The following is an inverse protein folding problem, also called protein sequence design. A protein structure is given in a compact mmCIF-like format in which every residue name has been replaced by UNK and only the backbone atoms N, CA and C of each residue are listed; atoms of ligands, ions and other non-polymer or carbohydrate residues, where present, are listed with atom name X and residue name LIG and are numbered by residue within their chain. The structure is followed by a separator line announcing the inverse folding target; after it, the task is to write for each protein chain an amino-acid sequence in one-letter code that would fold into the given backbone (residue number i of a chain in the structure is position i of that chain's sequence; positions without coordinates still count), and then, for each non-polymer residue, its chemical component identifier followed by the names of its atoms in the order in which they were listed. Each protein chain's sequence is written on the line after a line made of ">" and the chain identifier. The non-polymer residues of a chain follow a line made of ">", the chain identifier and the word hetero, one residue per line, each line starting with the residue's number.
data_IF_756314014287
#
_entry.id   IF_756314014287
#
_cell.length_a   1.000
_cell.length_b   1.000
_cell.length_c   1.000
_cell.angle_alpha   90.00
_cell.angle_beta   90.00
_cell.angle_gamma   90.00
#
_symmetry.space_group_name_H-M   'P 1'
#
loop_
_entity.id
_entity.type
_entity.pdbx_description
1 polymer ?
#
# COMPACT_ATOMS: atom_id res chain seq x y z
N UNK A 1 -16.31 -53.46 -27.53
CA UNK A 1 -14.64 -53.60 -28.41
C UNK A 1 -13.86 -52.57 -28.04
N UNK A 2 -12.60 -52.13 -27.32
CA UNK A 2 -11.88 -50.90 -27.00
C UNK A 2 -10.97 -51.16 -27.62
N UNK A 3 -10.93 -50.03 -28.53
CA UNK A 3 -9.44 -49.76 -29.80
C UNK A 3 -8.83 -48.58 -28.87
N UNK A 4 -7.50 -49.45 -28.23
CA UNK A 4 -6.95 -48.64 -27.38
C UNK A 4 -6.08 -48.12 -28.62
N UNK A 5 -5.95 -46.54 -28.74
CA UNK A 5 -5.06 -46.30 -29.75
C UNK A 5 -3.60 -45.75 -28.93
N UNK A 6 -3.04 -46.58 -29.30
CA UNK A 6 -1.15 -46.55 -28.96
C UNK A 6 -0.82 -45.13 -29.52
N UNK A 7 -1.10 -44.52 -28.66
CA UNK A 7 0.39 -43.01 -29.28
C UNK A 7 1.76 -43.55 -29.03
N UNK A 8 1.76 -43.70 -30.30
CA UNK A 8 3.22 -43.51 -30.84
C UNK A 8 4.21 -42.35 -30.48
N UNK A 9 4.50 -42.06 -29.33
CA UNK A 9 5.13 -40.95 -29.13
C UNK A 9 7.02 -41.28 -30.03
N UNK A 10 6.54 -40.63 -31.06
CA UNK A 10 8.19 -40.18 -31.42
C UNK A 10 9.02 -39.13 -31.04
N UNK A 11 9.92 -40.59 -30.32
CA UNK A 11 11.50 -39.92 -29.96
C UNK A 11 12.10 -38.40 -31.05
N UNK A 12 11.43 -37.31 -30.04
CA UNK A 12 12.52 -36.17 -30.67
C UNK A 12 13.81 -36.49 -30.69
N UNK A 13 14.55 -36.08 -31.82
CA UNK A 13 16.08 -36.40 -31.90
C UNK A 13 16.61 -35.38 -30.97
N UNK A 14 17.31 -35.23 -30.01
CA UNK A 14 18.25 -34.90 -28.99
C UNK A 14 18.37 -33.53 -29.82
N UNK A 15 17.98 -32.41 -29.80
CA UNK A 15 18.48 -31.08 -30.10
C UNK A 15 19.82 -30.40 -29.75
N UNK A 16 20.89 -30.88 -31.02
CA UNK A 16 21.91 -30.51 -30.06
C UNK A 16 22.13 -29.25 -29.89
N UNK A 17 23.08 -28.99 -28.65
CA UNK A 17 23.24 -28.21 -27.83
C UNK A 17 23.76 -27.20 -28.72
N UNK A 18 23.26 -25.91 -28.62
CA UNK A 18 24.27 -24.65 -29.19
C UNK A 18 25.76 -24.48 -28.69
N UNK A 19 26.56 -24.46 -29.92
CA UNK A 19 27.98 -24.44 -29.18
C UNK A 19 28.30 -23.31 -28.04
N UNK A 20 28.80 -23.58 -26.80
CA UNK A 20 28.89 -22.79 -26.15
C UNK A 20 29.91 -21.72 -26.82
N UNK A 21 29.67 -20.52 -26.99
CA UNK A 21 29.78 -19.86 -27.03
C UNK A 21 32.12 -19.71 -26.46
N UNK A 22 32.74 -19.82 -27.05
CA UNK A 22 33.69 -19.25 -26.75
C UNK A 22 33.98 -17.93 -26.36
N UNK A 23 34.07 -17.37 -25.22
CA UNK A 23 34.68 -16.04 -24.69
C UNK A 23 35.60 -15.88 -24.67
N UNK A 24 36.58 -16.38 -25.54
CA UNK A 24 38.12 -16.30 -25.31
C UNK A 24 38.89 -15.34 -26.03
N UNK A 25 37.92 -15.25 -26.93
CA UNK A 25 38.87 -13.74 -27.82
C UNK A 25 37.79 -12.33 -28.05
N UNK A 26 39.02 -11.05 -27.82
CA UNK A 26 38.37 -9.84 -27.56
C UNK A 26 38.02 -9.36 -26.56
N UNK A 27 39.15 -9.45 -24.92
CA UNK A 27 38.96 -7.80 -24.48
C UNK A 27 40.37 -7.20 -24.80
N UNK A 28 39.71 -6.60 -25.88
CA UNK A 28 40.20 -5.61 -26.44
C UNK A 28 39.78 -4.23 -25.49
N UNK A 29 40.29 -3.13 -25.75
CA UNK A 29 40.07 -1.95 -25.21
C UNK A 29 38.84 -0.95 -24.98
N UNK A 30 38.26 -1.95 -25.13
CA UNK A 30 36.61 -1.25 -25.08
C UNK A 30 35.99 -1.81 -23.88
N UNK A 31 36.37 -2.73 -23.10
CA UNK A 31 36.08 -3.27 -21.80
C UNK A 31 36.53 -2.23 -20.78
N UNK A 32 37.55 -1.34 -20.81
CA UNK A 32 37.51 -0.80 -19.71
C UNK A 32 36.85 0.80 -19.87
N UNK A 33 36.34 1.48 -20.93
CA UNK A 33 35.05 2.12 -21.02
C UNK A 33 33.89 1.79 -19.88
N UNK A 34 33.47 0.40 -20.58
CA UNK A 34 32.23 0.04 -20.22
C UNK A 34 32.15 -0.20 -18.78
N UNK A 35 33.76 -1.03 -18.01
CA UNK A 35 33.80 -1.43 -16.86
C UNK A 35 34.15 -0.09 -15.95
N UNK A 36 34.23 1.39 -16.29
CA UNK A 36 34.39 2.40 -15.61
C UNK A 36 32.85 2.81 -15.89
N UNK A 37 32.23 2.93 -17.12
CA UNK A 37 30.53 3.01 -17.15
C UNK A 37 29.93 2.50 -16.09
N UNK A 38 30.01 1.07 -16.21
CA UNK A 38 29.24 0.42 -14.79
C UNK A 38 29.59 0.62 -13.57
N UNK A 39 30.35 1.09 -13.52
CA UNK A 39 31.26 1.64 -11.81
C UNK A 39 30.67 2.51 -11.50
N UNK A 40 30.61 3.54 -12.50
CA UNK A 40 29.87 5.20 -11.97
C UNK A 40 28.66 4.60 -12.19
N UNK A 41 28.15 4.17 -12.97
CA UNK A 41 26.72 3.56 -12.72
C UNK A 41 26.50 3.13 -11.18
N UNK A 42 26.56 2.19 -10.35
CA UNK A 42 26.78 1.08 -9.25
C UNK A 42 26.94 2.59 -8.16
N UNK A 43 28.01 3.46 -8.24
CA UNK A 43 28.31 4.33 -7.29
C UNK A 43 27.22 5.01 -7.65
N UNK A 44 26.43 5.80 -8.56
CA UNK A 44 25.56 6.45 -8.63
C UNK A 44 23.99 5.89 -8.33
N UNK A 45 23.85 4.48 -8.24
CA UNK A 45 22.96 3.70 -7.45
C UNK A 45 23.00 3.90 -6.51
N UNK A 46 24.39 2.96 -5.40
CA UNK A 46 24.53 2.87 -4.55
C UNK A 46 24.79 4.53 -3.58
N UNK A 47 24.74 5.71 -3.97
CA UNK A 47 24.58 7.04 -3.62
C UNK A 47 23.02 7.09 -3.30
N UNK A 48 21.97 7.06 -4.34
CA UNK A 48 20.68 7.08 -4.42
C UNK A 48 20.00 6.27 -3.37
N UNK A 49 20.78 4.78 -3.44
CA UNK A 49 20.23 4.15 -2.11
C UNK A 49 20.60 4.23 -0.85
N UNK A 50 22.01 5.12 -0.42
CA UNK A 50 22.14 5.59 0.55
C UNK A 50 21.42 6.81 0.93
N UNK A 51 21.15 7.32 0.13
CA UNK A 51 19.71 8.96 0.58
C UNK A 51 18.63 7.65 0.87
N UNK A 52 19.19 7.65 2.33
CA UNK A 52 18.12 7.38 3.60
C UNK A 52 17.06 8.38 3.40
N UNK A 53 15.66 7.78 2.70
CA UNK A 53 14.68 9.00 3.06
C UNK A 53 14.78 9.86 3.92
N UNK A 54 14.53 11.34 4.11
CA UNK A 54 14.50 11.84 5.34
C UNK A 54 14.00 11.34 6.27
N UNK A 55 14.04 10.91 7.54
CA UNK A 55 13.39 10.26 8.51
C UNK A 55 12.69 11.91 9.32
N UNK A 56 11.38 11.48 7.96
CA UNK A 56 10.49 12.79 8.37
C UNK A 56 9.76 12.72 9.77
N UNK A 57 9.65 13.72 10.10
CA UNK A 57 9.10 14.23 11.40
C UNK A 57 7.57 13.86 10.80
N UNK A 58 6.59 13.35 11.69
CA UNK A 58 5.25 13.67 11.37
C UNK A 58 4.70 15.13 11.31
N UNK A 59 3.82 15.21 10.28
CA UNK A 59 3.42 16.49 9.97
C UNK A 59 2.36 16.73 11.68
N UNK A 60 2.94 17.77 12.21
CA UNK A 60 2.28 18.23 13.06
C UNK A 60 0.66 18.35 12.91
N UNK A 61 -0.46 17.55 13.78
CA UNK A 61 -1.89 17.94 13.53
C UNK A 61 -2.64 19.33 13.47
N UNK A 62 -3.20 19.80 12.24
CA UNK A 62 -3.21 21.04 12.09
C UNK A 62 -2.27 21.51 10.56
N UNK A 63 -1.80 20.61 9.54
CA UNK A 63 -1.52 20.67 8.08
C UNK A 63 -2.48 20.78 7.31
N UNK A 64 -2.15 21.53 6.24
CA UNK A 64 -3.35 21.46 4.84
C UNK A 64 -3.45 19.55 4.56
N UNK A 65 -2.55 18.97 4.94
CA UNK A 65 -2.92 17.86 4.10
C UNK A 65 -3.77 16.92 5.62
N UNK A 66 -3.30 17.03 6.27
CA UNK A 66 -3.74 16.18 7.67
C UNK A 66 -5.32 17.00 7.80
N UNK A 67 -5.81 18.17 7.53
CA UNK A 67 -7.02 18.62 7.53
C UNK A 67 -7.86 18.00 6.49
N UNK A 68 -6.51 17.79 5.28
CA UNK A 68 -7.36 17.32 3.95
C UNK A 68 -7.65 15.28 4.20
N UNK A 69 -7.08 15.07 4.79
CA UNK A 69 -6.91 13.43 5.77
C UNK A 69 -8.60 13.48 6.25
N UNK A 70 -8.45 14.19 7.05
CA UNK A 70 -9.82 14.14 8.02
C UNK A 70 -10.81 14.60 7.59
N UNK A 71 -10.89 15.01 6.24
CA UNK A 71 -12.35 15.77 5.45
C UNK A 71 -12.56 14.79 4.63
N UNK A 72 -11.77 13.58 4.31
CA UNK A 72 -12.08 12.84 3.38
C UNK A 72 -12.42 11.48 4.46
N UNK A 73 -12.01 11.38 5.50
CA UNK A 73 -12.59 10.53 6.60
C UNK A 73 -13.65 11.04 6.79
N UNK A 74 -14.27 11.93 7.09
CA UNK A 74 -16.12 12.54 7.41
C UNK A 74 -16.57 12.28 5.85
N UNK A 75 -16.12 12.04 5.01
CA UNK A 75 -16.77 11.65 3.98
C UNK A 75 -17.03 10.08 3.66
N UNK A 76 -16.82 9.48 4.82
CA UNK A 76 -16.89 8.03 4.61
C UNK A 76 -18.25 7.87 5.65
N UNK A 77 -19.08 7.08 4.98
CA UNK A 77 -20.15 6.30 6.18
C UNK A 77 -20.30 5.10 6.44
N UNK A 78 -20.66 4.77 7.23
CA UNK A 78 -21.08 3.60 7.83
C UNK A 78 -22.26 3.21 7.14
N UNK A 79 -22.34 2.03 6.41
CA UNK A 79 -23.84 1.55 5.76
C UNK A 79 -24.63 0.93 6.57
N UNK A 80 -24.19 0.91 7.96
CA UNK A 80 -25.27 0.42 8.93
C UNK A 80 -25.46 1.79 9.99
N UNK A 81 -24.87 3.08 9.83
CA UNK A 81 -25.12 3.93 10.53
C UNK A 81 -24.92 5.58 10.26
N UNK A 82 -25.58 6.04 9.75
CA UNK A 82 -26.23 7.37 8.87
C UNK A 82 -25.31 8.27 9.53
N UNK A 83 -23.94 8.01 10.14
CA UNK A 83 -23.52 8.67 10.62
C UNK A 83 -21.84 8.53 9.75
N UNK A 84 -20.93 9.27 9.28
CA UNK A 84 -19.69 9.42 9.25
C UNK A 84 -18.90 8.66 10.28
N UNK A 85 -17.27 7.67 9.56
CA UNK A 85 -16.71 7.33 11.04
C UNK A 85 -16.33 7.83 11.67
N UNK A 86 -15.50 8.85 10.95
CA UNK A 86 -14.84 9.86 12.00
C UNK A 86 -15.72 10.45 12.89
N UNK A 87 -16.78 10.89 13.09
CA UNK A 87 -17.63 11.18 13.95
C UNK A 87 -17.96 10.16 14.81
N UNK A 88 -18.12 8.70 14.38
CA UNK A 88 -19.20 7.68 14.96
C UNK A 88 -17.73 7.43 15.95
N UNK A 89 -16.61 7.73 15.58
CA UNK A 89 -15.46 6.92 16.60
C UNK A 89 -14.92 5.90 16.43
N UNK A 90 -14.47 5.59 14.97
CA UNK A 90 -14.02 4.68 14.50
C UNK A 90 -12.23 4.75 14.50
N UNK A 91 -11.99 5.95 14.32
CA UNK A 91 -10.80 6.59 14.01
C UNK A 91 -10.18 6.93 15.20
N UNK A 92 -9.20 6.05 15.32
CA UNK A 92 -7.97 6.28 17.08
C UNK A 92 -7.17 6.88 16.54
N UNK A 93 -6.84 7.04 15.30
CA UNK A 93 -5.32 7.99 15.38
C UNK A 93 -5.01 8.21 13.51
N UNK A 94 -4.63 8.99 13.25
CA UNK A 94 -4.08 9.69 12.26
C UNK A 94 -2.92 10.28 12.49
N UNK A 95 -1.69 9.91 11.30
CA UNK A 95 -0.37 10.73 11.45
C UNK A 95 -0.18 10.55 9.70
N UNK A 96 0.19 12.00 9.39
CA UNK A 96 0.41 12.33 7.92
C UNK A 96 1.92 12.82 7.75
N UNK A 97 2.66 11.90 6.73
CA UNK A 97 3.67 12.83 6.68
C UNK A 97 4.09 13.43 6.12
N UNK A 98 5.14 14.74 6.04
CA UNK A 98 5.31 15.76 5.15
C UNK A 98 5.76 15.23 3.57
N UNK A 99 5.93 14.17 3.01
CA UNK A 99 5.59 13.63 1.98
C UNK A 99 4.63 12.88 1.43
N UNK A 100 3.64 13.25 2.11
CA UNK A 100 2.33 12.61 1.83
C UNK A 100 1.68 11.20 2.17
N UNK A 101 2.12 10.69 2.84
CA UNK A 101 2.38 9.27 3.20
C UNK A 101 1.76 9.37 4.68
N UNK A 102 0.48 8.64 4.63
CA UNK A 102 -0.70 8.84 5.31
C UNK A 102 -0.73 7.29 5.88
N UNK A 103 -1.64 7.74 7.63
CA UNK A 103 -1.34 6.24 8.13
C UNK A 103 -2.74 6.67 9.12
N UNK A 104 -3.74 5.67 8.71
CA UNK A 104 -4.73 5.46 9.61
C UNK A 104 -4.91 4.44 10.67
N UNK A 105 -5.37 4.61 11.82
CA UNK A 105 -5.39 3.84 12.90
C UNK A 105 -6.84 3.54 13.16
N UNK A 106 -7.59 2.59 12.74
CA UNK A 106 -8.88 2.68 13.15
C UNK A 106 -9.68 1.13 13.81
N UNK A 107 -10.92 1.25 14.34
CA UNK A 107 -11.80 -0.21 14.52
C UNK A 107 -12.75 -0.05 13.73
N UNK A 108 -13.66 -1.04 13.90
CA UNK A 108 -15.37 -1.27 13.56
C UNK A 108 -16.54 -1.93 14.90
N UNK A 109 -16.88 -0.97 14.43
CA UNK A 109 -18.30 -1.46 15.18
C UNK A 109 -18.33 -2.82 15.92
N UNK A 110 -18.10 -3.68 14.89
CA UNK A 110 -18.51 -5.44 15.23
C UNK A 110 -17.37 -6.44 14.64
N UNK A 111 -16.75 -7.05 15.04
CA UNK A 111 -15.73 -7.91 14.63
C UNK A 111 -16.21 -8.88 13.52
N UNK A 112 -17.59 -8.93 12.87
CA UNK A 112 -18.11 -10.23 12.18
C UNK A 112 -19.16 -9.69 10.83
N UNK A 113 -18.63 -8.51 10.94
CA UNK A 113 -19.17 -7.27 10.36
C UNK A 113 -19.21 -7.92 8.09
N UNK A 114 -19.67 -8.28 7.39
CA UNK A 114 -19.07 -8.44 6.45
C UNK A 114 -18.32 -7.37 5.84
N UNK A 115 -18.90 -6.32 6.13
CA UNK A 115 -18.26 -4.99 5.82
C UNK A 115 -17.08 -4.21 6.26
N UNK A 116 -16.55 -5.36 7.26
CA UNK A 116 -15.42 -5.29 7.93
C UNK A 116 -14.45 -5.42 7.27
N UNK A 117 -13.80 -6.03 6.22
CA UNK A 117 -13.29 -6.17 4.92
C UNK A 117 -13.08 -5.57 4.28
N UNK A 118 -14.04 -4.98 3.73
CA UNK A 118 -14.21 -3.71 2.51
C UNK A 118 -13.73 -2.32 3.13
N UNK A 119 -14.17 -2.10 4.65
CA UNK A 119 -13.91 -0.57 5.44
C UNK A 119 -12.64 -0.05 5.32
N UNK A 120 -11.82 -0.76 5.81
CA UNK A 120 -10.12 -0.31 5.75
C UNK A 120 -9.85 0.17 3.85
N UNK A 121 -10.30 -0.95 3.39
CA UNK A 121 -9.70 -0.26 1.69
C UNK A 121 -10.61 0.87 1.15
N UNK A 122 -11.59 0.94 1.42
CA UNK A 122 -12.38 2.25 1.39
C UNK A 122 -11.80 3.40 1.76
N UNK A 123 -11.21 3.55 3.34
CA UNK A 123 -10.44 4.70 4.24
C UNK A 123 -9.33 4.88 2.71
N UNK A 124 -8.41 3.56 2.71
CA UNK A 124 -7.39 3.85 2.18
C UNK A 124 -7.58 4.24 0.99
N UNK A 125 -8.70 4.09 -0.08
CA UNK A 125 -8.82 4.71 -1.57
C UNK A 125 -8.84 6.29 -1.70
N UNK A 126 -9.63 6.11 -0.18
CA UNK A 126 -10.53 7.85 -0.12
C UNK A 126 -9.40 8.60 0.16
N UNK A 127 -8.49 8.07 1.47
CA UNK A 127 -7.41 9.25 2.09
C UNK A 127 -6.23 9.31 0.91
N UNK A 128 -5.64 8.64 -0.29
CA UNK A 128 -4.94 8.51 -1.14
C UNK A 128 -5.37 9.40 -2.02
N UNK A 129 -6.74 9.57 -2.43
CA UNK A 129 -7.08 10.73 -3.36
C UNK A 129 -7.15 12.01 -2.90
N UNK A 130 -6.74 11.88 -1.41
CA UNK A 130 -6.58 13.28 -1.30
C UNK A 130 -5.05 13.94 -1.82
N UNK A 131 -5.22 15.16 -2.56
CA UNK A 131 -4.21 16.32 -3.31
C UNK A 131 -3.16 16.23 -1.87
N UNK A 132 -1.82 15.95 -2.28
CA UNK A 132 -0.67 15.95 -1.71
C UNK A 132 -0.70 14.68 -0.92
N UNK A 133 -1.33 13.38 -0.84
CA UNK A 133 -1.32 11.64 -0.21
C UNK A 133 -0.81 11.36 -1.50
N UNK A 134 0.84 10.64 -1.40
CA UNK A 134 0.82 9.86 -2.04
C UNK A 134 0.10 8.14 -1.94
N UNK A 135 0.45 7.70 -0.54
CA UNK A 135 0.09 6.30 0.19
C UNK A 135 -0.97 6.53 1.42
N UNK A 136 -1.45 5.79 1.22
CA UNK A 136 -1.77 5.41 3.04
C UNK A 136 -1.97 3.96 3.20
N UNK A 137 -1.86 3.76 4.44
CA UNK A 137 -1.66 2.28 5.20
C UNK A 137 -2.71 2.76 6.69
N UNK A 138 -3.53 1.49 6.08
CA UNK A 138 -4.82 1.75 7.26
C UNK A 138 -4.25 -0.05 8.08
N UNK A 139 -4.38 0.76 9.58
CA UNK A 139 -4.16 -0.22 10.86
C UNK A 139 -5.19 -0.55 11.05
N UNK A 140 -6.06 -1.67 11.10
CA UNK A 140 -7.41 -1.98 11.79
C UNK A 140 -7.13 -2.75 13.02
N UNK A 141 -7.68 -1.91 14.34
CA UNK A 141 -7.08 -2.81 15.65
C UNK A 141 -8.58 -2.80 16.24
N UNK A 142 -8.51 -3.74 17.09
CA UNK A 142 -9.72 -4.40 18.17
C UNK A 142 -9.26 -3.71 19.32
N UNK A 143 -8.24 -3.35 19.80
CA UNK A 143 -8.10 -3.12 21.46
C UNK A 143 -7.41 -1.23 21.29
N UNK A 144 -8.41 -0.55 22.17
CA UNK A 144 -9.83 -0.64 22.82
C UNK A 144 -11.09 -0.83 21.76
N UNK A 145 -12.15 -1.71 22.70
CA UNK A 145 -13.31 -1.89 21.51
C UNK A 145 -13.74 -0.52 21.60
N UNK A 146 -14.52 -0.45 20.40
CA UNK A 146 -15.42 0.48 20.26
C UNK A 146 -16.35 0.58 20.72
N UNK A 147 -16.82 1.75 21.60
CA UNK A 147 -17.88 2.08 22.63
C UNK A 147 -18.91 3.24 21.78
N UNK A 148 -20.11 3.36 21.95
CA UNK A 148 -20.67 4.59 21.59
C UNK A 148 -20.81 6.13 22.48
N UNK A 149 -19.94 5.71 23.40
CA UNK A 149 -19.72 6.92 23.98
C UNK A 149 -18.20 7.63 23.37
N UNK A 150 -17.54 7.07 22.63
CA UNK A 150 -16.49 7.32 21.54
C UNK A 150 -16.87 8.20 20.54
N UNK A 151 -18.58 8.17 20.46
CA UNK A 151 -19.13 9.06 19.32
C UNK A 151 -19.07 10.64 19.76
N UNK A 152 -18.68 11.39 18.52
CA UNK A 152 -18.84 13.13 18.64
C UNK A 152 -20.08 13.08 18.93
N UNK A 153 -20.38 14.34 19.95
CA UNK A 153 -21.89 14.95 20.34
C UNK A 153 -22.79 14.95 18.69
N UNK A 154 -22.06 15.70 17.65
CA UNK A 154 -22.87 15.65 16.50
C UNK A 154 -23.14 14.47 16.19
N UNK A 155 -22.65 13.49 16.40
CA UNK A 155 -23.41 11.93 15.87
C UNK A 155 -24.02 11.51 16.94
N UNK A 156 -24.27 11.94 17.88
CA UNK A 156 -25.10 11.62 19.24
C UNK A 156 -26.27 11.78 18.99
N UNK A 157 -26.37 13.45 18.99
CA UNK A 157 -27.77 14.11 18.33
C UNK A 157 -28.18 13.61 17.13
N UNK A 158 -27.53 13.20 15.80
CA UNK A 158 -27.91 12.74 14.65
C UNK A 158 -28.58 10.83 15.01
N UNK A 159 -28.44 10.29 15.69
CA UNK A 159 -28.39 9.30 15.64
C UNK A 159 -29.84 9.60 17.41
N UNK A 160 -30.34 10.76 18.06
CA UNK A 160 -31.11 10.70 18.97
C UNK A 160 -30.79 10.03 20.16
N UNK A 161 -29.23 10.25 20.43
CA UNK A 161 -28.77 10.25 21.87
C UNK A 161 -28.67 11.15 22.52
N UNK A 162 -28.82 11.98 22.28
CA UNK A 162 -28.41 13.56 23.41
C UNK A 162 -30.49 14.22 23.38
#
# INVERSE_FOLDING_TARGET
>A
MNEERKIEVEEVDEAAKPPKARVDQALDETDADARAEFERKKDYLAGFLAQKAPEQAPVEPGGDLYEGVILALKDIFDPEIPVNIYDLGLIYGVEVSGDGDAKVVMTLTTPHCPVAESMPGEVELRVSAVPGIRDCEVDLVWDPPWDPQKMSDEAKLELGML
#
